data_IF_652631814284
#
_entry.id   IF_652631814284
#
_cell.length_a   1.000
_cell.length_b   1.000
_cell.length_c   1.000
_cell.angle_alpha   90.00
_cell.angle_beta   90.00
_cell.angle_gamma   90.00
#
_symmetry.space_group_name_H-M   'P 1'
#
loop_
_entity.id
_entity.type
_entity.pdbx_description
1 polymer ?
#
# COMPACT_ATOMS: atom_id res chain seq x y z
N UNK A 1 16.78 -9.45 11.18
CA UNK A 1 15.24 -9.29 11.77
C UNK A 1 15.08 -9.98 13.06
N UNK A 2 14.31 -9.46 14.22
CA UNK A 2 14.56 -10.13 15.88
C UNK A 2 13.05 -10.44 16.09
N UNK A 3 13.12 -11.61 16.65
CA UNK A 3 12.10 -11.74 17.12
C UNK A 3 11.89 -11.43 18.64
N UNK A 4 10.54 -11.14 19.19
CA UNK A 4 9.97 -11.13 20.71
C UNK A 4 9.20 -11.93 20.95
N UNK A 5 9.76 -12.42 22.27
CA UNK A 5 9.05 -13.87 22.50
C UNK A 5 8.91 -13.67 24.18
N UNK A 6 7.71 -14.27 24.70
CA UNK A 6 7.50 -13.85 26.45
C UNK A 6 8.05 -15.12 26.92
N UNK A 7 8.90 -14.82 28.04
CA UNK A 7 9.47 -15.83 28.83
C UNK A 7 8.43 -16.54 30.00
N UNK A 8 7.86 -17.63 29.91
CA UNK A 8 6.53 -18.54 30.25
C UNK A 8 6.85 -18.73 31.71
N UNK A 9 8.30 -18.44 32.13
CA UNK A 9 8.38 -18.57 33.76
C UNK A 9 8.57 -16.86 34.34
N UNK A 10 9.16 -16.02 33.35
CA UNK A 10 8.60 -14.53 34.48
C UNK A 10 8.67 -13.55 33.80
N UNK A 11 7.67 -13.75 32.73
CA UNK A 11 7.18 -12.73 31.55
C UNK A 11 7.66 -11.82 30.75
N UNK A 12 8.72 -11.41 30.89
CA UNK A 12 10.30 -10.17 30.39
C UNK A 12 9.94 -11.28 29.20
N UNK A 13 9.46 -9.74 28.06
CA UNK A 13 10.56 -9.76 26.40
C UNK A 13 11.45 -10.23 26.41
N UNK A 14 11.70 -11.09 25.34
CA UNK A 14 13.42 -11.72 24.91
C UNK A 14 13.02 -11.41 23.89
N UNK A 15 13.98 -10.65 23.42
CA UNK A 15 14.20 -10.41 22.15
C UNK A 15 15.91 -11.00 21.56
N UNK A 16 15.35 -11.73 20.40
CA UNK A 16 16.68 -12.28 19.70
C UNK A 16 16.72 -12.42 17.90
N UNK A 17 17.97 -12.26 17.48
CA UNK A 17 17.94 -12.70 16.20
C UNK A 17 17.25 -13.92 15.76
N UNK A 18 16.45 -13.48 14.42
CA UNK A 18 16.14 -14.91 13.68
C UNK A 18 17.55 -15.16 12.73
N UNK A 19 18.00 -14.40 12.57
CA UNK A 19 19.23 -14.52 10.72
C UNK A 19 20.28 -15.44 11.58
N UNK A 20 20.78 -16.22 12.93
CA UNK A 20 21.65 -16.82 13.01
C UNK A 20 21.48 -18.43 13.01
N UNK A 21 20.41 -18.57 12.35
CA UNK A 21 19.96 -20.01 12.49
C UNK A 21 19.42 -20.92 13.70
N UNK A 22 19.38 -22.06 13.78
CA UNK A 22 19.14 -22.13 15.99
C UNK A 22 19.93 -21.83 16.64
N UNK A 23 19.64 -20.69 17.36
CA UNK A 23 20.46 -20.24 18.92
C UNK A 23 19.75 -20.61 20.10
N UNK A 24 20.43 -20.45 21.13
CA UNK A 24 20.04 -21.00 22.27
C UNK A 24 19.44 -19.31 23.00
N UNK A 25 18.26 -19.10 23.44
CA UNK A 25 17.84 -17.97 24.32
C UNK A 25 17.84 -18.53 25.30
N UNK A 26 18.41 -17.42 26.20
CA UNK A 26 18.68 -17.30 27.65
C UNK A 26 18.09 -16.18 28.28
N UNK A 27 16.86 -16.88 29.34
CA UNK A 27 16.67 -15.70 30.26
C UNK A 27 17.47 -15.57 31.30
N UNK A 28 17.22 -14.30 32.03
CA UNK A 28 17.16 -13.94 33.29
C UNK A 28 17.18 -14.63 34.49
N UNK A 29 15.78 -15.08 34.36
CA UNK A 29 15.26 -16.18 35.55
C UNK A 29 15.87 -17.35 35.33
N UNK A 30 16.69 -17.57 34.38
CA UNK A 30 17.24 -19.15 33.94
C UNK A 30 16.36 -20.04 33.11
N UNK A 31 15.34 -19.73 32.55
CA UNK A 31 14.99 -20.21 31.31
C UNK A 31 15.30 -20.46 30.34
N UNK A 32 15.56 -21.34 29.45
CA UNK A 32 16.41 -21.23 28.23
C UNK A 32 15.84 -21.91 26.95
N UNK A 33 15.42 -21.89 26.07
CA UNK A 33 14.97 -22.60 24.73
C UNK A 33 15.54 -22.51 23.64
N UNK A 34 15.93 -23.08 22.27
CA UNK A 34 16.70 -23.66 21.07
C UNK A 34 15.37 -22.67 20.33
N UNK A 35 15.73 -21.24 20.09
CA UNK A 35 14.61 -20.24 18.82
C UNK A 35 15.80 -21.26 17.63
N UNK A 36 14.83 -21.72 17.00
CA UNK A 36 15.14 -22.71 15.61
C UNK A 36 14.47 -21.96 14.48
N UNK A 37 14.64 -21.29 13.13
CA UNK A 37 14.13 -20.89 12.61
C UNK A 37 12.96 -21.41 11.66
N UNK A 38 13.32 -22.82 11.80
CA UNK A 38 12.56 -24.14 10.99
C UNK A 38 11.43 -24.38 11.59
N UNK A 39 11.47 -24.04 12.92
CA UNK A 39 10.27 -25.05 13.77
C UNK A 39 9.67 -23.80 14.26
N UNK A 40 8.08 -24.23 13.76
CA UNK A 40 6.90 -23.22 13.54
C UNK A 40 6.23 -22.90 14.99
N UNK A 41 6.71 -23.42 16.17
CA UNK A 41 6.66 -23.26 17.42
C UNK A 41 7.08 -21.92 18.12
N UNK A 42 8.23 -21.86 17.72
CA UNK A 42 9.11 -20.66 18.06
C UNK A 42 8.28 -19.31 17.85
N UNK A 43 7.22 -19.34 16.94
CA UNK A 43 6.40 -17.98 16.32
C UNK A 43 4.92 -17.80 17.08
N UNK A 44 4.68 -19.20 17.73
CA UNK A 44 3.62 -19.02 18.79
C UNK A 44 3.68 -17.99 19.58
N UNK A 45 2.77 -17.15 19.82
CA UNK A 45 2.38 -15.67 21.05
C UNK A 45 4.02 -15.10 20.94
N UNK A 46 4.80 -15.02 19.34
CA UNK A 46 5.62 -14.13 19.16
C UNK A 46 5.51 -13.11 18.39
N UNK A 47 6.18 -11.77 18.57
CA UNK A 47 6.06 -10.49 18.08
C UNK A 47 7.03 -10.22 16.91
N UNK A 48 7.07 -9.97 16.32
CA UNK A 48 8.34 -9.27 15.46
C UNK A 48 8.64 -8.16 15.71
N UNK A 49 9.68 -7.43 15.67
CA UNK A 49 10.06 -6.55 16.08
C UNK A 49 10.18 -5.49 14.59
N UNK A 50 10.01 -4.76 14.22
CA UNK A 50 9.51 -4.42 13.09
C UNK A 50 10.09 -3.10 13.33
N UNK A 51 10.51 -2.12 14.27
CA UNK A 51 11.15 -0.71 14.53
C UNK A 51 12.30 -0.25 14.02
N UNK A 52 12.77 -0.80 12.72
CA UNK A 52 13.55 -0.72 12.06
C UNK A 52 13.61 -0.83 10.81
N UNK A 53 12.79 -0.91 10.11
CA UNK A 53 12.20 -0.69 8.99
C UNK A 53 11.06 0.48 8.49
N UNK A 54 11.35 1.55 8.87
CA UNK A 54 11.39 2.48 8.89
C UNK A 54 12.35 3.24 8.38
N UNK A 55 12.16 3.74 6.39
CA UNK A 55 13.90 4.17 5.78
C UNK A 55 14.16 5.49 6.90
N UNK A 56 15.11 5.46 7.40
CA UNK A 56 15.15 6.51 7.54
C UNK A 56 15.71 7.88 7.03
N UNK A 57 14.85 8.38 6.23
CA UNK A 57 14.77 9.52 5.54
C UNK A 57 15.78 10.31 5.76
N UNK A 58 17.22 10.36 5.37
CA UNK A 58 17.57 11.11 5.86
C UNK A 58 17.90 12.14 4.96
N UNK A 59 17.08 13.12 5.18
CA UNK A 59 18.00 14.52 4.24
C UNK A 59 16.87 14.98 3.56
N UNK A 60 15.67 15.33 4.28
CA UNK A 60 14.98 15.99 3.49
C UNK A 60 14.60 17.12 4.31
N UNK A 61 14.75 18.71 3.83
CA UNK A 61 14.69 19.67 4.53
C UNK A 61 13.33 20.21 5.19
N UNK A 62 13.39 21.31 6.09
CA UNK A 62 12.95 21.81 7.29
C UNK A 62 11.51 21.91 6.12
N UNK A 63 11.36 22.70 5.10
CA UNK A 63 9.89 22.65 4.71
C UNK A 63 8.58 22.03 4.74
N UNK A 64 9.12 20.61 4.47
CA UNK A 64 8.50 19.49 4.00
C UNK A 64 7.48 19.35 5.49
N UNK A 65 8.33 19.56 6.96
CA UNK A 65 7.22 19.66 8.15
C UNK A 65 5.86 20.06 8.00
N UNK A 66 5.95 21.04 7.22
CA UNK A 66 4.35 21.65 7.09
C UNK A 66 3.52 21.55 6.35
N UNK A 67 3.99 20.59 5.55
CA UNK A 67 2.89 20.14 4.36
C UNK A 67 2.39 18.28 5.33
N UNK A 68 3.08 17.89 5.85
CA UNK A 68 3.28 16.92 6.84
C UNK A 68 2.19 16.52 7.97
N UNK A 69 1.75 17.95 8.21
CA UNK A 69 0.88 18.00 9.38
C UNK A 69 -0.75 17.68 9.13
N UNK A 70 -1.16 17.27 7.40
CA UNK A 70 -2.17 16.57 7.11
C UNK A 70 -2.05 14.85 7.14
N UNK A 71 -3.02 14.45 7.55
CA UNK A 71 -2.90 12.74 7.75
C UNK A 71 -2.64 12.28 6.28
N UNK A 72 -1.48 12.26 5.32
CA UNK A 72 -1.16 12.54 4.06
C UNK A 72 -0.58 11.08 4.30
N UNK A 73 0.41 10.34 5.31
CA UNK A 73 0.86 8.98 5.66
C UNK A 73 -0.28 8.01 5.42
N UNK A 74 -1.34 8.54 6.00
CA UNK A 74 -2.84 7.34 5.85
C UNK A 74 -3.39 7.67 4.48
N UNK A 75 -3.46 8.82 3.78
CA UNK A 75 -4.17 9.03 2.53
C UNK A 75 -3.35 8.04 1.64
N UNK A 76 -1.84 8.31 1.61
CA UNK A 76 -0.54 7.68 0.70
C UNK A 76 -1.03 6.34 0.78
N UNK A 77 -0.88 6.20 2.42
CA UNK A 77 -0.80 4.35 2.18
C UNK A 77 -2.28 3.97 1.81
N UNK A 78 -3.41 4.38 1.98
CA UNK A 78 -4.73 4.16 1.12
C UNK A 78 -4.71 4.17 -0.26
N UNK A 79 -4.06 5.19 -0.74
CA UNK A 79 -3.89 5.43 -2.37
C UNK A 79 -2.68 3.96 -3.11
N UNK A 80 -1.47 3.92 -2.23
CA UNK A 80 -0.56 2.93 -2.53
C UNK A 80 -1.02 1.68 -2.55
N UNK A 81 -1.84 1.05 -1.38
CA UNK A 81 -2.70 -0.03 -1.42
C UNK A 81 -3.92 -0.05 -2.57
N UNK A 82 -4.16 0.78 -2.84
CA UNK A 82 -5.41 0.76 -3.68
C UNK A 82 -4.83 0.99 -5.16
N UNK A 83 -3.98 1.56 -5.79
CA UNK A 83 -2.88 1.64 -6.94
C UNK A 83 -2.57 -0.08 -7.34
N UNK A 84 -1.75 -0.19 -6.16
CA UNK A 84 -1.95 -1.84 -6.19
C UNK A 84 -2.40 -2.80 -6.69
N UNK A 85 -3.96 -2.91 -5.55
CA UNK A 85 -4.80 -3.87 -5.96
C UNK A 85 -5.44 -3.59 -7.45
N UNK A 86 -5.79 -1.95 -7.80
CA UNK A 86 -6.20 -2.03 -9.02
C UNK A 86 -4.97 -3.16 -10.00
N UNK A 87 -4.34 -2.49 -9.82
CA UNK A 87 -2.92 -3.55 -10.71
C UNK A 87 -2.88 -4.66 -10.91
N UNK A 88 -2.87 -5.41 -9.51
CA UNK A 88 -2.88 -6.86 -9.48
C UNK A 88 -4.43 -7.03 -10.09
N UNK A 89 -5.69 -6.70 -9.77
CA UNK A 89 -6.62 -7.00 -10.44
C UNK A 89 -6.55 -6.67 -12.24
N UNK A 90 -5.88 -5.76 -12.68
CA UNK A 90 -5.87 -5.73 -13.71
C UNK A 90 -4.97 -6.86 -14.84
N UNK A 91 -3.81 -7.30 -13.71
CA UNK A 91 -3.05 -7.95 -14.44
C UNK A 91 -4.00 -9.75 -13.85
N UNK A 92 -4.01 -10.04 -13.30
CA UNK A 92 -5.23 -10.93 -12.74
C UNK A 92 -6.35 -11.25 -13.14
N UNK A 93 -6.96 -10.09 -14.48
CA UNK A 93 -8.11 -10.20 -15.21
C UNK A 93 -8.72 -11.48 -15.35
N UNK A 94 -7.44 -12.30 -16.08
CA UNK A 94 -8.05 -13.51 -16.73
C UNK A 94 -8.46 -14.71 -15.33
N UNK A 95 -8.11 -14.55 -14.33
CA UNK A 95 -8.45 -15.35 -13.36
C UNK A 95 -9.70 -14.84 -12.44
N UNK A 96 -10.41 -13.44 -12.85
CA UNK A 96 -11.63 -13.38 -12.25
C UNK A 96 -12.65 -13.60 -12.51
N UNK A 97 -13.66 -13.84 -11.57
CA UNK A 97 -14.56 -14.83 -11.82
C UNK A 97 -15.61 -14.08 -12.98
N UNK A 98 -16.42 -14.64 -13.66
CA UNK A 98 -16.94 -13.89 -14.76
C UNK A 98 -18.17 -13.19 -14.72
N UNK A 99 -18.25 -13.32 -13.36
CA UNK A 99 -19.22 -12.27 -12.77
C UNK A 99 -18.89 -10.60 -12.59
N UNK A 100 -17.44 -10.49 -11.86
CA UNK A 100 -17.03 -9.20 -11.88
C UNK A 100 -16.28 -8.81 -13.20
N UNK A 101 -16.22 -9.42 -14.03
CA UNK A 101 -15.49 -9.61 -15.19
C UNK A 101 -16.26 -8.59 -16.39
N UNK A 102 -17.78 -9.32 -16.27
CA UNK A 102 -18.85 -8.64 -16.89
C UNK A 102 -18.96 -7.02 -16.64
N UNK A 103 -19.05 -6.76 -14.83
CA UNK A 103 -19.36 -5.35 -14.46
C UNK A 103 -17.98 -4.24 -14.77
N UNK A 104 -16.82 -4.60 -14.90
CA UNK A 104 -15.68 -3.78 -15.24
C UNK A 104 -15.60 -3.84 -16.54
N UNK A 105 -16.10 -4.54 -17.72
CA UNK A 105 -16.20 -4.03 -19.24
C UNK A 105 -17.40 -3.16 -19.07
N UNK A 106 -18.83 -3.46 -18.23
CA UNK A 106 -19.46 -2.30 -18.40
C UNK A 106 -19.36 -1.20 -17.91
N UNK A 107 -18.08 -1.06 -16.83
CA UNK A 107 -17.87 0.49 -16.35
C UNK A 107 -17.28 0.38 -17.75
N UNK A 108 -16.11 0.32 -18.33
CA UNK A 108 -15.47 0.47 -19.09
C UNK A 108 -15.86 1.06 -20.39
N UNK A 109 -17.16 0.61 -20.69
CA UNK A 109 -18.16 0.90 -21.44
C UNK A 109 -18.53 2.54 -21.75
N UNK A 110 -19.31 2.28 -20.23
CA UNK A 110 -19.97 3.60 -20.31
C UNK A 110 -18.54 5.33 -20.02
N UNK A 111 -17.86 4.90 -19.47
CA UNK A 111 -16.28 5.49 -19.67
C UNK A 111 -16.18 6.19 -20.96
N UNK A 112 -16.12 5.02 -22.46
CA UNK A 112 -15.76 5.30 -23.14
C UNK A 112 -16.95 5.86 -23.93
N UNK A 113 -17.99 5.40 -23.36
CA UNK A 113 -19.37 6.47 -24.08
C UNK A 113 -19.27 7.82 -23.91
N UNK A 114 -19.20 8.20 -22.36
CA UNK A 114 -18.97 9.54 -22.12
C UNK A 114 -17.89 10.27 -22.77
N UNK A 115 -16.60 9.37 -22.96
CA UNK A 115 -15.65 10.50 -23.47
C UNK A 115 -15.80 11.01 -24.67
N UNK A 116 -16.38 10.09 -25.50
CA UNK A 116 -16.95 9.85 -27.38
C UNK A 116 -17.75 11.40 -27.07
N UNK A 117 -19.25 11.57 -26.24
CA UNK A 117 -20.09 11.94 -26.34
C UNK A 117 -19.25 13.72 -25.68
N UNK A 118 -18.29 13.45 -25.01
CA UNK A 118 -17.44 15.07 -24.32
C UNK A 118 -17.18 15.64 -25.78
N UNK A 119 -15.92 14.34 -26.59
CA UNK A 119 -15.24 14.64 -27.85
C UNK A 119 -16.54 15.59 -28.55
N UNK A 120 -17.48 14.46 -28.65
CA UNK A 120 -18.56 15.15 -30.18
C UNK A 120 -18.84 17.20 -29.63
N UNK A 121 -18.74 16.73 -28.48
CA UNK A 121 -19.70 18.14 -27.72
C UNK A 121 -18.51 19.37 -27.77
N UNK A 122 -17.24 19.09 -27.85
CA UNK A 122 -16.10 19.73 -27.80
C UNK A 122 -16.13 20.32 -29.08
N UNK A 123 -15.56 19.17 -30.34
CA UNK A 123 -15.84 19.56 -31.70
C UNK A 123 -16.96 20.48 -32.44
N UNK A 124 -18.22 20.02 -31.84
CA UNK A 124 -19.02 20.77 -32.19
C UNK A 124 -19.03 22.09 -31.27
N UNK A 125 -19.25 22.53 -30.32
CA UNK A 125 -18.61 23.71 -29.75
C UNK A 125 -17.00 24.36 -30.48
N UNK A 126 -16.33 24.10 -30.68
CA UNK A 126 -15.24 24.19 -31.33
C UNK A 126 -15.65 24.72 -33.52
N UNK A 127 -17.10 24.17 -34.11
CA UNK A 127 -17.20 24.69 -35.07
C UNK A 127 -18.30 25.88 -35.05
N UNK A 128 -18.49 26.03 -33.90
CA UNK A 128 -19.44 27.41 -33.94
C UNK A 128 -18.65 28.31 -34.67
N UNK A 129 -19.58 28.82 -35.60
CA UNK A 129 -18.77 30.15 -36.83
C UNK A 129 -18.95 31.46 -35.98
N UNK A 130 -17.27 31.44 -35.98
CA UNK A 130 -17.37 33.04 -35.76
C UNK A 130 -18.01 34.09 -36.76
N UNK A 131 -19.03 34.61 -36.17
CA UNK A 131 -19.69 35.72 -36.81
C UNK A 131 -18.82 36.92 -37.03
N UNK A 132 -18.23 37.22 -38.36
CA UNK A 132 -17.72 38.13 -38.55
C UNK A 132 -18.43 40.08 -38.21
N UNK A 133 -17.56 40.60 -37.28
CA UNK A 133 -18.29 41.67 -36.87
C UNK A 133 -18.96 42.34 -38.39
N UNK A 134 -20.34 42.62 -37.94
CA UNK A 134 -20.63 43.48 -39.50
C UNK A 134 -20.07 45.05 -39.32
N UNK A 135 -19.19 45.10 -40.29
CA UNK A 135 -18.45 46.72 -40.63
C UNK A 135 -20.18 47.54 -40.41
N UNK A 136 -19.95 48.82 -39.79
CA UNK A 136 -20.58 50.07 -39.32
C UNK A 136 -20.10 50.66 -39.94
N UNK A 137 -20.27 51.50 -41.22
CA UNK A 137 -19.54 52.55 -42.08
C UNK A 137 -19.53 53.74 -41.04
#
# INVERSE_FOLDING_TARGET
MHLIKTCPACARRLRFPLNKGAIKVKCACGYSFIADPDNTDIYRGATFDLTRSAPHIKGMTSLWRIIVNFDFGRMIAAFATGALTIKYRLQNFRLLPGAEKRKIAFVLLIIAACLAVLIVVICAMSQAPHTPDAMVI
#
